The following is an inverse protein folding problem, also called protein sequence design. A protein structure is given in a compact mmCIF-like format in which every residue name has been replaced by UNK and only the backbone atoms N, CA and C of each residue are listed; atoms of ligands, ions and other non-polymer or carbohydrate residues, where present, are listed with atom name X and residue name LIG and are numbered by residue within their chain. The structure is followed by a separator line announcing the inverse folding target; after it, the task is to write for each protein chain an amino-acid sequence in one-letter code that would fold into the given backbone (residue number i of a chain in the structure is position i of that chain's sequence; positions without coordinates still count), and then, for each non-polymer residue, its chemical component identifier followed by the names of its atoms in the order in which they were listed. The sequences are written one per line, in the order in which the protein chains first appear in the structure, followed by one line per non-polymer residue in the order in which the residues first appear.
data_IF_595900424464
#
_entry.id   IF_595900424464
#
_cell.length_a   1.000
_cell.length_b   1.000
_cell.length_c   1.000
_cell.angle_alpha   90.00
_cell.angle_beta   90.00
_cell.angle_gamma   90.00
#
_symmetry.space_group_name_H-M   'P 1'
#
loop_
_entity.id
_entity.type
_entity.pdbx_description
1 polymer ?
#
# COMPACT_ATOMS: atom_id res chain seq x y z
N UNK A 1 21.75 -16.97 21.81
CA UNK A 1 20.81 -15.59 21.53
C UNK A 1 19.88 -16.42 20.33
N UNK A 2 18.71 -15.85 20.20
CA UNK A 2 17.95 -16.54 19.39
C UNK A 2 17.18 -15.54 17.90
N UNK A 3 17.70 -15.66 17.23
CA UNK A 3 17.34 -15.50 16.22
C UNK A 3 15.96 -15.47 15.42
N UNK A 4 15.07 -14.64 14.56
CA UNK A 4 13.83 -14.10 14.36
C UNK A 4 13.90 -13.70 12.64
N UNK A 5 12.79 -13.95 11.89
CA UNK A 5 12.47 -13.59 10.68
C UNK A 5 11.44 -13.05 11.00
N UNK A 6 11.35 -11.36 10.55
CA UNK A 6 10.38 -10.57 10.82
C UNK A 6 9.94 -10.05 9.21
N UNK A 7 8.77 -10.31 8.82
CA UNK A 7 8.55 -9.54 7.79
C UNK A 7 6.87 -8.54 7.57
N UNK A 8 7.65 -6.95 7.36
CA UNK A 8 6.69 -6.31 7.43
C UNK A 8 6.11 -6.07 5.70
N UNK A 9 4.62 -5.93 6.20
CA UNK A 9 3.72 -5.23 4.97
C UNK A 9 3.35 -4.00 4.80
N UNK A 10 3.54 -2.87 3.99
CA UNK A 10 2.88 -1.63 3.97
C UNK A 10 2.43 -1.22 2.55
N UNK A 11 1.27 0.03 2.61
CA UNK A 11 0.97 -0.10 1.45
C UNK A 11 1.87 1.34 1.10
N UNK A 12 2.04 1.76 -0.49
CA UNK A 12 2.15 2.81 -1.38
C UNK A 12 1.27 3.05 -2.06
N UNK A 13 1.35 4.45 -2.63
CA UNK A 13 0.70 5.27 -3.47
C UNK A 13 1.29 4.37 -4.73
N UNK A 14 0.75 4.52 -5.32
CA UNK A 14 0.61 4.35 -7.34
C UNK A 14 -0.12 5.02 -7.73
N UNK A 15 0.23 5.26 -9.12
CA UNK A 15 -0.75 6.05 -9.87
C UNK A 15 -0.39 5.71 -11.26
N UNK A 16 -1.92 5.72 -12.25
CA UNK A 16 -1.97 5.68 -13.78
C UNK A 16 -2.83 6.71 -14.17
N UNK A 17 -2.26 7.84 -14.99
CA UNK A 17 -2.80 8.30 -16.01
C UNK A 17 -3.49 8.09 -17.42
N UNK A 18 -4.47 9.11 -17.60
CA UNK A 18 -5.73 9.23 -18.63
C UNK A 18 -5.71 10.64 -19.05
N UNK A 19 -5.62 10.46 -20.06
CA UNK A 19 -6.08 11.76 -20.88
C UNK A 19 -7.70 11.49 -21.77
N UNK A 20 -8.38 12.22 -21.18
CA UNK A 20 -9.87 12.03 -21.80
C UNK A 20 -10.51 13.43 -22.18
N UNK A 21 -11.18 13.20 -23.35
CA UNK A 21 -12.05 14.45 -24.11
C UNK A 21 -12.80 14.79 -23.49
N UNK A 22 -13.96 15.49 -23.16
CA UNK A 22 -14.96 16.12 -22.58
C UNK A 22 -15.41 17.79 -22.68
N UNK A 23 -16.88 17.65 -23.18
CA UNK A 23 -17.39 19.30 -23.70
C UNK A 23 -17.60 20.39 -22.42
N UNK A 24 -17.45 19.76 -20.91
CA UNK A 24 -17.77 20.37 -19.53
C UNK A 24 -16.85 19.62 -18.58
N UNK A 25 -16.62 20.86 -17.91
CA UNK A 25 -15.84 19.86 -16.14
C UNK A 25 -16.89 18.74 -15.76
N UNK A 26 -18.37 18.80 -16.07
CA UNK A 26 -19.50 18.29 -15.00
C UNK A 26 -19.01 16.92 -15.89
N UNK A 27 -19.19 17.12 -17.39
CA UNK A 27 -18.49 15.73 -18.05
C UNK A 27 -17.37 15.31 -17.91
N UNK A 28 -16.32 15.91 -17.80
CA UNK A 28 -14.61 15.59 -17.43
C UNK A 28 -14.55 14.66 -16.06
N UNK A 29 -15.55 14.84 -15.37
CA UNK A 29 -15.87 14.21 -13.74
C UNK A 29 -16.44 12.99 -13.86
N UNK A 30 -17.46 12.87 -14.71
CA UNK A 30 -18.55 11.57 -15.14
C UNK A 30 -17.53 10.60 -15.59
N UNK A 31 -16.38 11.05 -16.97
CA UNK A 31 -15.71 10.25 -17.96
C UNK A 31 -14.24 9.58 -16.76
N UNK A 32 -14.02 10.80 -15.68
CA UNK A 32 -12.22 10.27 -15.05
C UNK A 32 -13.15 9.35 -14.10
N UNK A 33 -14.14 9.11 -13.40
CA UNK A 33 -14.71 8.33 -12.55
C UNK A 33 -15.18 7.10 -13.16
N UNK A 34 -15.71 6.73 -14.30
CA UNK A 34 -16.05 5.70 -14.94
C UNK A 34 -14.69 5.25 -15.64
N UNK A 35 -13.59 6.11 -15.89
CA UNK A 35 -12.22 5.46 -16.01
C UNK A 35 -11.22 5.06 -15.14
N UNK A 36 -11.58 5.73 -13.77
CA UNK A 36 -10.67 5.13 -13.07
C UNK A 36 -11.47 3.60 -11.96
N UNK A 37 -13.13 3.89 -12.21
CA UNK A 37 -13.40 2.14 -12.14
C UNK A 37 -12.66 1.35 -13.11
N UNK A 38 -12.84 1.55 -14.44
CA UNK A 38 -12.16 0.46 -15.04
C UNK A 38 -10.84 -0.08 -15.12
N UNK A 39 -10.05 1.41 -14.57
CA UNK A 39 -8.39 1.05 -14.13
C UNK A 39 -8.40 0.37 -12.52
N UNK A 40 -9.23 0.10 -11.68
CA UNK A 40 -9.67 -0.73 -10.91
C UNK A 40 -9.43 -2.26 -10.86
N UNK A 41 -10.10 -2.59 -12.42
CA UNK A 41 -10.12 -3.87 -12.31
C UNK A 41 -8.34 -4.55 -13.18
N UNK A 42 -7.51 -3.44 -13.56
CA UNK A 42 -6.27 -3.48 -13.89
C UNK A 42 -5.07 -4.59 -12.91
N UNK A 43 -4.64 -5.46 -13.37
CA UNK A 43 -3.67 -5.97 -12.96
C UNK A 43 -2.03 -5.76 -13.21
N UNK A 44 -2.63 -4.79 -14.07
CA UNK A 44 -0.99 -4.33 -14.81
C UNK A 44 -0.04 -3.77 -13.61
N UNK A 45 1.10 -3.53 -13.87
CA UNK A 45 1.97 -3.01 -13.49
C UNK A 45 1.75 -1.16 -13.17
N UNK A 46 1.30 -0.40 -12.48
CA UNK A 46 0.82 0.94 -12.42
C UNK A 46 2.02 1.56 -13.18
N UNK A 47 1.76 2.78 -13.57
CA UNK A 47 2.84 3.95 -14.12
C UNK A 47 3.66 4.22 -13.20
N UNK A 48 3.74 4.79 -12.27
CA UNK A 48 4.26 5.40 -11.18
C UNK A 48 3.84 4.46 -9.64
N UNK A 49 5.07 4.50 -8.97
CA UNK A 49 5.05 3.85 -7.45
C UNK A 49 5.80 5.12 -6.48
N UNK A 50 4.92 5.78 -5.83
CA UNK A 50 5.69 6.33 -4.99
C UNK A 50 6.06 5.64 -3.71
N UNK A 51 7.72 5.88 -3.29
CA UNK A 51 8.35 5.04 -2.47
C UNK A 51 8.98 5.69 -1.57
N UNK A 52 8.85 7.19 -1.26
CA UNK A 52 9.15 7.85 -0.23
C UNK A 52 8.35 7.86 0.67
N UNK A 53 6.54 7.75 0.47
CA UNK A 53 5.78 7.69 1.92
C UNK A 53 5.49 6.10 1.64
N UNK A 54 5.13 5.39 3.07
CA UNK A 54 4.85 4.58 3.67
C UNK A 54 3.37 4.71 4.39
N UNK A 55 2.66 4.05 4.21
CA UNK A 55 1.42 3.83 5.17
C UNK A 55 1.23 2.69 5.21
N UNK A 56 0.20 2.19 6.38
CA UNK A 56 -0.37 1.18 6.93
C UNK A 56 -0.07 0.00 6.92
N UNK A 57 1.53 0.11 8.06
CA UNK A 57 1.80 -0.79 7.98
C UNK A 57 1.67 -1.92 8.94
N UNK A 58 1.95 -3.30 8.82
CA UNK A 58 1.47 -4.90 9.41
C UNK A 58 2.89 -5.31 9.51
N UNK A 59 3.35 -5.72 10.62
CA UNK A 59 4.15 -7.38 11.16
C UNK A 59 3.42 -8.06 10.11
N UNK A 60 3.37 -8.71 8.73
CA UNK A 60 3.16 -10.05 8.04
C UNK A 60 3.06 -11.31 8.76
N UNK A 61 4.68 -11.48 9.67
CA UNK A 61 4.57 -12.64 10.40
C UNK A 61 5.69 -12.36 10.91
N UNK A 62 5.98 -12.93 12.43
CA UNK A 62 7.46 -13.31 12.67
C UNK A 62 7.69 -14.79 13.18
N UNK A 63 9.06 -15.25 12.30
CA UNK A 63 9.35 -16.73 12.46
C UNK A 63 10.47 -16.57 13.88
N UNK A 64 10.44 -17.41 14.52
CA UNK A 64 11.77 -17.74 15.37
C UNK A 64 12.41 -19.19 14.60
N UNK A 65 14.01 -18.58 14.41
CA UNK A 65 14.58 -19.93 13.42
C UNK A 65 15.45 -20.12 14.45
N UNK A 66 15.25 -21.62 14.13
CA UNK A 66 15.59 -23.22 14.18
C UNK A 66 16.15 -23.81 13.72
N UNK A 67 17.16 -24.38 14.11
CA UNK A 67 18.45 -25.56 13.73
C UNK A 67 17.76 -26.16 12.14
N UNK A 68 16.30 -26.54 12.38
CA UNK A 68 15.76 -27.33 11.14
C UNK A 68 14.85 -26.38 10.32
N UNK A 69 14.73 -25.12 10.83
CA UNK A 69 13.96 -24.19 9.50
C UNK A 69 13.64 -23.02 10.29
N UNK A 70 12.76 -22.98 10.28
CA UNK A 70 11.38 -21.88 10.67
C UNK A 70 10.23 -22.37 11.61
N UNK A 71 9.98 -21.45 12.60
CA UNK A 71 9.29 -21.83 13.35
C UNK A 71 7.78 -20.41 13.39
N UNK A 72 6.94 -20.53 13.06
CA UNK A 72 6.22 -19.60 13.24
C UNK A 72 6.10 -18.81 14.71
N UNK A 73 5.96 -17.54 14.99
CA UNK A 73 5.72 -17.11 16.46
C UNK A 73 4.07 -16.63 16.26
N UNK A 74 4.24 -15.51 15.59
CA UNK A 74 3.09 -14.70 15.44
C UNK A 74 2.51 -14.22 14.06
N UNK A 75 1.66 -14.08 13.52
CA UNK A 75 1.23 -13.44 11.89
C UNK A 75 -0.29 -12.48 11.81
N UNK A 76 -0.06 -11.56 11.33
CA UNK A 76 -1.02 -10.37 10.98
C UNK A 76 -1.04 -9.47 12.51
N UNK A 77 0.17 -9.06 12.81
CA UNK A 77 0.46 -8.16 14.17
C UNK A 77 0.11 -6.47 13.56
N UNK A 78 -1.05 -6.15 14.22
CA UNK A 78 -1.16 -4.62 13.31
C UNK A 78 -0.33 -3.71 14.41
N UNK A 79 0.65 -2.35 13.68
CA UNK A 79 1.68 -2.24 14.46
C UNK A 79 1.55 -0.38 14.58
N UNK A 80 1.29 -0.26 12.97
CA UNK A 80 0.28 1.14 12.85
C UNK A 80 -0.85 1.66 12.84
N UNK A 81 -1.06 2.34 13.68
CA UNK A 81 -2.69 2.51 14.21
C UNK A 81 -2.62 4.34 13.69
N UNK A 82 -2.33 4.57 12.17
CA UNK A 82 -2.31 5.90 11.79
C UNK A 82 -1.85 6.68 12.54
N UNK A 83 -1.21 6.82 13.68
CA UNK A 83 -0.86 8.20 14.74
C UNK A 83 0.84 8.33 13.95
N UNK A 84 1.61 8.19 13.28
CA UNK A 84 2.58 8.70 12.85
C UNK A 84 2.45 9.74 11.87
N UNK A 85 1.73 10.59 11.99
CA UNK A 85 0.95 11.18 11.15
C UNK A 85 0.82 12.69 12.40
N UNK A 86 1.40 13.37 13.23
CA UNK A 86 1.60 14.94 13.78
C UNK A 86 2.18 15.39 12.36
N UNK A 87 1.14 16.13 11.72
CA UNK A 87 1.35 17.05 11.35
C UNK A 87 2.35 17.98 11.30
N UNK A 88 3.05 18.64 10.78
CA UNK A 88 4.31 19.72 10.58
C UNK A 88 3.67 20.84 12.25
N UNK A 89 4.06 20.87 12.77
CA UNK A 89 4.19 22.10 13.70
C UNK A 89 3.65 23.05 12.94
N UNK A 90 2.40 24.15 13.12
CA UNK A 90 2.70 25.40 12.67
C UNK A 90 2.90 26.48 12.76
#
# INVERSE_FOLDING_TARGET
MTEYIVKIAFWLRAFDSVTLEAATDAEAIEKAKAAARTAMESIAHPEHIDTDERREGVIAYIDRLIPDGREEVIEDVEFDDDRIRDAPAA
#
